data_IF_612498826519
#
_entry.id   IF_612498826519
#
_cell.length_a   1.000
_cell.length_b   1.000
_cell.length_c   1.000
_cell.angle_alpha   90.00
_cell.angle_beta   90.00
_cell.angle_gamma   90.00
#
_symmetry.space_group_name_H-M   'P 1'
#
loop_
_entity.id
_entity.type
_entity.pdbx_description
1 polymer ?
#
# COMPACT_ATOMS: atom_id res chain seq x y z
N UNK A 1 4.70 17.45 -8.80
CA UNK A 1 3.93 16.43 -8.57
C UNK A 1 4.07 15.20 -9.23
N UNK A 2 4.03 14.40 -8.60
CA UNK A 2 3.96 12.37 -9.10
C UNK A 2 2.11 12.71 -9.64
N UNK A 3 1.79 11.85 -11.08
CA UNK A 3 0.64 11.92 -11.23
C UNK A 3 -0.26 10.23 -11.09
N UNK A 4 -1.19 10.26 -11.97
CA UNK A 4 -2.45 8.82 -11.52
C UNK A 4 -1.52 7.62 -12.17
N UNK A 5 -1.13 8.61 -13.54
CA UNK A 5 -0.04 7.35 -14.83
C UNK A 5 1.75 7.16 -14.08
N UNK A 6 1.92 7.95 -13.04
CA UNK A 6 3.25 7.44 -12.75
C UNK A 6 2.87 6.43 -11.67
N UNK A 7 2.09 6.53 -10.40
CA UNK A 7 1.44 5.71 -9.95
C UNK A 7 1.35 4.31 -10.82
N UNK A 8 0.42 4.18 -12.02
CA UNK A 8 -0.13 3.10 -12.40
C UNK A 8 1.69 2.11 -12.98
N UNK A 9 2.29 3.08 -13.55
CA UNK A 9 3.66 2.27 -13.91
C UNK A 9 4.89 1.92 -12.64
N UNK A 10 4.44 2.78 -11.65
CA UNK A 10 5.23 2.27 -10.34
C UNK A 10 4.57 0.90 -9.97
N UNK A 11 3.38 0.96 -10.18
CA UNK A 11 2.29 -0.93 -9.54
C UNK A 11 2.71 -1.98 -10.55
N UNK A 12 2.66 -1.54 -12.42
CA UNK A 12 2.77 -2.46 -12.32
C UNK A 12 3.95 -3.88 -12.38
N UNK A 13 5.03 -3.50 -11.76
CA UNK A 13 5.56 -4.44 -11.59
C UNK A 13 5.44 -5.33 -10.62
N UNK A 14 4.28 -4.67 -9.26
CA UNK A 14 3.77 -5.18 -8.77
C UNK A 14 2.88 -6.23 -8.53
N UNK A 15 2.63 -6.27 -9.68
CA UNK A 15 1.13 -7.34 -9.97
C UNK A 15 1.98 -8.91 -10.31
N UNK A 16 2.95 -8.79 -10.42
CA UNK A 16 4.10 -9.96 -10.70
C UNK A 16 4.97 -10.18 -9.36
N UNK A 17 4.46 -9.27 -8.55
CA UNK A 17 5.41 -9.56 -6.83
C UNK A 17 4.69 -9.87 -5.95
N UNK A 18 5.46 -10.91 -5.25
CA UNK A 18 5.10 -11.19 -3.77
C UNK A 18 6.17 -11.10 -2.57
N UNK A 19 5.48 -10.37 -1.90
CA UNK A 19 6.35 -10.52 -0.32
C UNK A 19 6.22 -11.05 0.57
N UNK A 20 7.52 -11.92 1.02
CA UNK A 20 7.31 -12.93 2.20
C UNK A 20 7.67 -12.19 3.29
N UNK A 21 6.97 -11.29 4.52
CA UNK A 21 7.71 -10.88 5.74
C UNK A 21 7.56 -12.07 6.83
N UNK A 22 8.56 -12.41 7.65
CA UNK A 22 8.34 -13.44 8.68
C UNK A 22 8.40 -11.91 10.23
N UNK A 23 7.06 -11.70 11.09
CA UNK A 23 7.92 -10.61 12.38
C UNK A 23 7.18 -11.77 13.53
N UNK A 24 8.29 -10.81 14.03
CA UNK A 24 8.56 -11.47 15.56
C UNK A 24 7.69 -10.63 16.80
N UNK A 25 7.37 -11.26 17.37
CA UNK A 25 7.32 -10.38 18.84
C UNK A 25 6.97 -11.32 20.28
N UNK A 26 7.65 -11.11 21.01
CA UNK A 26 7.44 -11.91 22.58
C UNK A 26 7.42 -13.44 22.12
N UNK A 27 8.48 -13.97 21.67
CA UNK A 27 8.47 -15.73 21.57
C UNK A 27 7.85 -15.68 20.26
N UNK A 28 6.60 -15.32 19.64
CA UNK A 28 5.84 -15.62 18.93
C UNK A 28 6.08 -15.22 17.18
N UNK A 29 6.13 -15.67 16.31
CA UNK A 29 6.48 -15.76 14.89
C UNK A 29 5.04 -15.35 14.22
N UNK A 30 4.84 -14.71 13.60
CA UNK A 30 4.01 -14.61 11.75
C UNK A 30 4.74 -14.59 10.66
N UNK A 31 3.60 -14.57 9.81
CA UNK A 31 4.38 -14.75 8.04
C UNK A 31 2.79 -13.97 7.91
N UNK A 32 3.47 -13.08 6.93
CA UNK A 32 2.64 -12.01 5.71
C UNK A 32 2.92 -12.20 4.97
N UNK A 33 2.10 -12.76 3.55
CA UNK A 33 2.10 -13.26 2.33
C UNK A 33 1.25 -11.56 1.61
N UNK A 34 2.61 -10.82 1.14
CA UNK A 34 1.92 -10.02 0.08
C UNK A 34 1.33 -9.93 -1.22
N UNK A 35 0.52 -9.82 -1.88
CA UNK A 35 0.12 -9.69 -3.01
C UNK A 35 -0.76 -8.57 -3.88
N UNK A 36 -0.46 -8.40 -4.34
CA UNK A 36 -1.33 -6.96 -5.63
C UNK A 36 -2.12 -7.17 -6.57
N UNK A 37 -3.10 -6.49 -6.53
CA UNK A 37 -4.30 -6.69 -7.52
C UNK A 37 -4.01 -5.25 -8.20
N UNK A 38 -4.74 -4.97 -9.04
CA UNK A 38 -4.81 -3.58 -9.83
C UNK A 38 -6.53 -2.74 -8.87
N UNK A 39 -7.09 -3.84 -8.32
CA UNK A 39 -8.26 -3.42 -7.69
C UNK A 39 -7.23 -2.03 -6.68
N UNK A 40 -6.69 -2.97 -6.00
CA UNK A 40 -5.69 -1.97 -5.09
C UNK A 40 -4.62 -0.85 -5.31
N UNK A 41 -4.45 -0.94 -6.20
CA UNK A 41 -3.97 0.47 -7.08
C UNK A 41 -4.96 1.18 -7.30
N UNK A 42 -6.30 1.11 -7.19
CA UNK A 42 -7.36 1.92 -7.50
C UNK A 42 -7.78 2.70 -5.92
N UNK A 43 -7.55 1.76 -5.00
CA UNK A 43 -7.76 2.14 -4.09
C UNK A 43 -6.58 2.83 -3.49
N UNK A 44 -5.78 2.76 -3.46
CA UNK A 44 -4.37 3.44 -2.97
C UNK A 44 -4.00 5.03 -3.43
N UNK A 45 -4.39 4.63 -4.23
CA UNK A 45 -4.46 5.94 -4.94
C UNK A 45 -5.85 6.96 -4.75
N UNK A 46 -6.45 6.10 -4.16
CA UNK A 46 -8.33 6.86 -3.66
C UNK A 46 -9.11 7.70 -4.27
N UNK A 47 -8.76 6.76 -6.14
CA UNK A 47 -9.64 6.76 -6.80
C UNK A 47 -11.42 7.14 -6.51
N UNK A 48 -11.64 6.15 -5.52
CA UNK A 48 -13.01 6.26 -4.93
C UNK A 48 -13.33 7.28 -3.73
N UNK A 49 -12.51 8.59 -4.17
CA UNK A 49 -13.07 9.35 -3.63
C UNK A 49 -13.46 10.68 -4.49
N UNK A 50 -13.36 10.34 -5.38
CA UNK A 50 -13.67 11.32 -6.95
C UNK A 50 -15.28 10.72 -7.37
N UNK A 51 -16.20 11.32 -6.70
CA UNK A 51 -17.27 10.70 -6.56
C UNK A 51 -17.93 11.03 -7.74
N UNK A 52 -17.78 12.72 -8.07
CA UNK A 52 -17.83 13.49 -9.61
C UNK A 52 -17.45 13.14 -10.79
N UNK A 53 -16.64 11.97 -10.40
CA UNK A 53 -16.00 10.98 -12.12
C UNK A 53 -16.90 9.81 -12.24
N UNK A 54 -18.04 9.53 -12.26
CA UNK A 54 -18.78 8.31 -12.74
C UNK A 54 -18.19 7.54 -13.53
N UNK A 55 -17.05 8.22 -14.46
CA UNK A 55 -16.28 6.94 -15.83
C UNK A 55 -15.08 6.16 -14.85
N UNK A 56 -15.18 6.64 -13.10
CA UNK A 56 -14.29 5.92 -12.08
C UNK A 56 -15.38 4.86 -11.37
N UNK A 57 -16.30 5.01 -11.74
CA UNK A 57 -17.56 4.28 -10.70
C UNK A 57 -18.34 2.56 -11.25
N UNK A 58 -16.71 1.97 -12.05
CA UNK A 58 -16.95 0.43 -12.57
C UNK A 58 -16.06 -0.47 -12.01
N UNK A 59 -15.73 -1.30 -12.79
CA UNK A 59 -14.86 -2.10 -12.64
C UNK A 59 -13.37 -1.91 -12.34
N UNK A 60 -12.45 -1.57 -10.77
CA UNK A 60 -11.62 -1.22 -10.83
C UNK A 60 -10.40 -1.14 -11.62
N UNK A 61 -10.32 -2.58 -11.81
CA UNK A 61 -9.19 -3.70 -12.66
C UNK A 61 -9.90 -2.86 -13.95
N UNK A 62 -10.22 -2.98 -14.33
CA UNK A 62 -10.72 -1.77 -15.97
C UNK A 62 -10.59 -0.46 -16.02
N UNK A 63 -10.51 -0.15 -15.05
CA UNK A 63 -10.41 1.55 -14.58
C UNK A 63 -8.60 1.48 -14.74
N UNK A 64 -7.73 1.14 -14.04
CA UNK A 64 -6.49 0.40 -13.86
C UNK A 64 -5.98 0.98 -15.39
N UNK A 65 -6.58 -0.12 -16.03
CA UNK A 65 -6.53 -0.80 -17.90
C UNK A 65 -6.47 0.38 -18.69
N UNK A 66 -7.70 1.38 -18.14
CA UNK A 66 -8.44 2.29 -18.81
C UNK A 66 -6.78 3.49 -18.41
N UNK A 67 -6.19 3.72 -17.44
CA UNK A 67 -5.47 4.93 -17.41
C UNK A 67 -4.51 4.79 -17.74
N UNK A 68 -3.67 3.32 -17.95
CA UNK A 68 -2.64 3.10 -18.35
C UNK A 68 -2.87 2.82 -19.65
N UNK A 69 -3.69 2.53 -20.57
CA UNK A 69 -3.92 3.06 -22.44
C UNK A 69 -4.12 4.84 -22.70
N UNK A 70 -4.30 5.27 -21.86
CA UNK A 70 -4.92 6.70 -21.74
C UNK A 70 -6.02 6.83 -22.24
N UNK A 71 -7.58 6.26 -22.38
CA UNK A 71 -8.39 5.82 -22.48
C UNK A 71 -8.78 7.10 -21.26
N UNK A 72 -8.73 6.96 -20.12
CA UNK A 72 -9.06 7.63 -19.21
C UNK A 72 -7.52 8.35 -19.12
N UNK A 73 -7.40 9.84 -19.35
CA UNK A 73 -6.27 10.75 -19.34
C UNK A 73 -6.79 11.67 -17.59
N UNK A 74 -4.84 11.99 -17.31
CA UNK A 74 -4.40 12.67 -16.46
C UNK A 74 -5.50 13.56 -16.06
N UNK A 75 -5.49 14.58 -17.02
CA UNK A 75 -6.51 15.33 -16.88
C UNK A 75 -8.26 15.59 -16.50
N UNK A 76 -8.84 14.21 -16.93
CA UNK A 76 -10.03 13.81 -17.09
C UNK A 76 -10.16 13.46 -15.04
N UNK A 77 -8.73 13.20 -14.65
CA UNK A 77 -8.90 12.82 -13.24
C UNK A 77 -8.72 14.03 -12.16
N UNK A 78 -7.40 14.98 -12.71
CA UNK A 78 -7.22 15.88 -12.02
C UNK A 78 -8.10 17.38 -12.04
N UNK A 79 -8.91 17.13 -13.08
CA UNK A 79 -10.38 17.92 -12.87
C UNK A 79 -11.44 17.81 -11.97
N UNK A 80 -11.53 16.60 -11.14
CA UNK A 80 -12.26 16.33 -10.06
C UNK A 80 -12.41 17.20 -9.23
N UNK A 81 -13.36 18.02 -8.67
CA UNK A 81 -13.56 19.08 -7.29
C UNK A 81 -13.44 18.13 -6.05
N UNK A 82 -13.04 16.83 -6.13
CA UNK A 82 -12.54 16.01 -4.88
C UNK A 82 -11.38 16.00 -5.28
N UNK A 83 -10.16 15.85 -6.36
CA UNK A 83 -9.10 15.99 -6.35
C UNK A 83 -7.92 16.16 -5.35
N UNK A 84 -7.84 17.28 -4.33
CA UNK A 84 -7.35 17.44 -3.67
C UNK A 84 -7.20 16.48 -2.46
N UNK A 85 -8.18 16.10 -2.47
CA UNK A 85 -8.63 14.69 -1.36
C UNK A 85 -7.71 13.76 -1.56
N UNK A 86 -7.17 13.34 -2.84
CA UNK A 86 -6.51 12.32 -3.24
C UNK A 86 -5.05 12.65 -3.48
N UNK A 87 -4.71 14.08 -3.82
CA UNK A 87 -3.55 14.24 -4.24
C UNK A 87 -2.38 13.92 -3.32
N UNK A 88 -2.51 13.88 -2.41
CA UNK A 88 -1.43 13.25 -1.72
C UNK A 88 -0.94 12.01 -1.79
N UNK A 89 -1.83 11.23 -1.71
CA UNK A 89 -2.16 9.98 -2.01
C UNK A 89 -1.26 9.52 -3.71
N UNK A 90 -1.66 9.96 -4.55
CA UNK A 90 -0.91 10.26 -5.69
C UNK A 90 0.27 10.48 -5.78
N UNK A 91 0.66 11.34 -5.22
CA UNK A 91 1.87 11.75 -5.08
C UNK A 91 2.96 11.00 -4.59
N UNK A 92 2.99 10.02 -3.60
CA UNK A 92 3.29 9.27 -3.00
C UNK A 92 3.46 7.92 -3.11
N UNK A 93 2.20 7.19 -3.88
CA UNK A 93 2.00 5.76 -4.06
C UNK A 93 3.23 5.44 -5.03
N UNK A 94 3.71 6.55 -6.08
CA UNK A 94 4.89 5.35 -6.40
C UNK A 94 6.16 5.06 -5.66
N UNK A 95 6.45 5.25 -4.39
CA UNK A 95 6.85 5.19 -3.49
C UNK A 95 6.88 3.76 -2.60
N UNK A 96 5.63 3.44 -3.05
CA UNK A 96 4.74 1.86 -2.74
C UNK A 96 5.64 1.01 -2.45
N UNK A 97 6.78 0.48 -3.57
CA UNK A 97 7.57 -0.79 -3.61
C UNK A 97 8.69 -0.01 -2.60
N UNK A 98 9.95 1.11 -2.65
CA UNK A 98 10.14 1.39 -2.17
C UNK A 98 10.10 1.28 -0.13
N UNK A 99 9.43 1.30 -0.40
CA UNK A 99 8.49 1.57 1.72
C UNK A 99 8.74 0.15 1.50
N UNK A 100 7.79 -0.87 0.86
CA UNK A 100 7.69 -2.65 1.31
C UNK A 100 9.61 -2.83 1.51
N UNK A 101 10.71 -2.43 0.32
CA UNK A 101 11.41 -3.10 0.52
C UNK A 101 12.53 -2.31 1.49
N UNK A 102 11.93 -1.29 2.12
CA UNK A 102 12.51 -0.53 3.39
C UNK A 102 12.32 -1.96 4.64
N UNK A 103 13.21 -1.56 5.87
CA UNK A 103 13.22 -2.32 7.07
C UNK A 103 12.98 -1.72 8.27
N UNK A 104 12.31 -0.71 8.12
CA UNK A 104 12.12 0.60 9.32
C UNK A 104 11.33 -0.10 10.39
N UNK A 105 9.69 -0.02 10.15
CA UNK A 105 8.81 -0.27 11.61
C UNK A 105 7.60 -1.19 10.79
N UNK A 106 7.47 -2.55 11.91
CA UNK A 106 6.29 -2.44 11.40
C UNK A 106 5.26 -3.13 12.82
N UNK A 107 3.51 -2.80 12.94
CA UNK A 107 3.28 -2.70 13.78
C UNK A 107 1.72 -3.42 13.52
N UNK A 108 1.71 -4.27 14.55
CA UNK A 108 0.69 -5.03 14.84
C UNK A 108 -1.09 -3.59 14.78
N UNK A 109 -1.63 -3.71 13.64
CA UNK A 109 -2.73 -2.55 14.06
C UNK A 109 -4.09 -3.27 14.85
N UNK A 110 -4.30 -2.06 15.98
CA UNK A 110 -4.92 -2.22 16.92
C UNK A 110 -6.03 -0.88 16.66
N UNK A 111 -7.22 -1.17 16.35
CA UNK A 111 -8.21 -0.23 15.78
C UNK A 111 -8.60 0.61 17.43
N UNK A 112 -8.74 0.14 18.16
CA UNK A 112 -9.04 0.58 19.16
C UNK A 112 -8.10 1.73 19.89
N UNK A 113 -7.07 1.74 19.41
CA UNK A 113 -5.98 3.05 19.53
C UNK A 113 -6.03 4.30 18.53
N UNK A 114 -6.94 3.83 17.58
CA UNK A 114 -7.51 5.31 16.82
C UNK A 114 -9.04 4.96 16.93
N UNK A 115 -9.54 4.80 17.64
CA UNK A 115 -11.36 4.84 17.65
C UNK A 115 -12.25 5.37 16.77
N UNK A 116 -11.75 6.45 16.21
CA UNK A 116 -12.72 7.47 15.15
C UNK A 116 -12.10 7.01 13.68
N UNK A 117 -11.15 6.24 13.43
CA UNK A 117 -10.63 5.51 12.12
C UNK A 117 -11.58 4.48 11.08
N UNK A 118 -12.27 4.59 10.25
CA UNK A 118 -12.73 3.93 9.90
C UNK A 118 -12.02 2.63 9.01
N UNK A 119 -10.32 2.67 9.57
CA UNK A 119 -9.61 1.50 8.92
C UNK A 119 -9.79 0.58 9.58
N UNK A 120 -9.86 -0.64 8.53
CA UNK A 120 -10.04 -1.72 9.21
C UNK A 120 -8.91 -2.47 8.68
N UNK A 121 -7.84 -2.72 9.59
CA UNK A 121 -6.55 -3.56 9.45
C UNK A 121 -5.84 -3.97 10.38
N UNK A 122 -5.09 -5.46 9.42
CA UNK A 122 -4.17 -6.47 10.73
C UNK A 122 -2.43 -5.91 10.99
N UNK A 123 -2.29 -5.09 10.26
CA UNK A 123 -0.84 -4.48 10.10
C UNK A 123 -0.15 -3.11 9.78
N UNK A 124 0.45 -2.32 10.23
CA UNK A 124 0.37 -0.66 10.02
C UNK A 124 2.20 -0.74 9.82
N UNK A 125 2.67 -0.31 8.62
CA UNK A 125 4.24 0.01 8.05
C UNK A 125 3.61 1.50 8.40
N UNK A 126 5.41 2.03 8.94
CA UNK A 126 5.42 3.06 8.89
C UNK A 126 7.02 3.65 8.70
N UNK A 127 7.53 4.32 7.44
CA UNK A 127 8.46 4.71 6.65
C UNK A 127 8.45 6.59 6.60
N UNK A 128 9.75 7.16 7.10
CA UNK A 128 9.90 8.10 6.38
C UNK A 128 10.74 8.38 4.96
N UNK A 129 9.91 9.01 4.07
CA UNK A 129 10.14 8.93 3.21
C UNK A 129 9.55 10.52 2.27
N UNK A 130 10.66 11.36 1.58
CA UNK A 130 10.59 12.50 1.02
C UNK A 130 9.99 13.88 2.32
N UNK A 131 10.67 13.18 3.73
CA UNK A 131 10.87 14.28 4.47
C UNK A 131 9.08 13.72 5.30
N UNK A 132 8.55 12.72 4.59
CA UNK A 132 7.21 12.79 5.69
C UNK A 132 7.02 11.41 6.01
N UNK A 133 6.42 11.07 7.01
CA UNK A 133 6.06 9.64 7.42
C UNK A 133 4.71 9.41 6.34
N UNK A 134 4.91 8.04 5.53
CA UNK A 134 4.28 7.25 5.02
C UNK A 134 3.49 6.08 6.00
N UNK A 135 2.42 6.00 5.86
CA UNK A 135 1.43 4.50 6.15
C UNK A 135 1.14 3.82 5.29
N UNK A 136 1.67 2.14 5.56
CA UNK A 136 0.81 1.32 4.68
C UNK A 136 0.16 0.63 5.46
N UNK A 137 -1.23 0.72 5.40
CA UNK A 137 -2.35 -0.52 5.89
C UNK A 137 -2.47 -2.41 5.38
N UNK A 138 -1.85 -2.81 6.19
CA UNK A 138 -1.98 -4.25 5.93
C UNK A 138 -3.13 -5.00 5.77
N UNK A 139 -4.21 -5.95 5.54
CA UNK A 139 -5.52 -6.52 5.77
C UNK A 139 -5.35 -8.04 5.51
N UNK A 140 -5.81 -8.91 6.33
CA UNK A 140 -5.70 -10.37 5.97
C UNK A 140 -6.81 -10.73 5.00
N UNK A 141 -6.02 -11.37 3.68
CA UNK A 141 -7.52 -11.88 3.25
C UNK A 141 -7.73 -13.22 3.29
N UNK A 142 -7.00 -14.06 3.52
CA UNK A 142 -6.98 -15.74 3.45
C UNK A 142 -5.46 -16.39 4.08
N UNK A 143 -5.64 -16.93 5.22
CA UNK A 143 -4.62 -17.47 5.71
C UNK A 143 -3.24 -16.72 6.27
N UNK A 144 -2.36 -16.55 5.37
CA UNK A 144 -0.72 -16.06 5.32
C UNK A 144 -1.24 -15.15 4.45
N UNK A 145 -2.27 -14.89 3.63
CA UNK A 145 -2.17 -13.68 2.90
C UNK A 145 -2.69 -12.42 3.00
N UNK A 146 -2.01 -11.49 2.46
CA UNK A 146 -2.40 -10.10 3.15
C UNK A 146 -2.41 -9.08 1.48
N UNK A 147 -3.32 -8.03 1.76
CA UNK A 147 -3.47 -7.27 0.69
C UNK A 147 -2.85 -5.71 1.09
N UNK A 148 -2.76 -4.85 0.57
CA UNK A 148 -2.41 -3.03 0.23
C UNK A 148 -3.80 -2.79 0.88
N UNK A 149 -4.10 -2.10 2.27
CA UNK A 149 -5.84 -1.96 2.43
C UNK A 149 -5.66 -0.45 2.07
N UNK A 150 -4.70 0.65 2.78
CA UNK A 150 -4.72 1.60 2.56
C UNK A 150 -3.42 2.27 2.60
N UNK A 151 -3.16 3.14 1.77
CA UNK A 151 -1.66 4.08 1.82
C UNK A 151 -1.99 5.49 1.49
N UNK A 152 -1.05 6.48 2.40
CA UNK A 152 -0.97 7.46 2.62
C UNK A 152 -0.12 8.42 3.17
N UNK A 153 0.30 9.36 3.16
CA UNK A 153 1.41 10.71 3.80
C UNK A 153 0.83 10.66 5.32
N UNK A 154 1.56 11.04 6.06
CA UNK A 154 1.17 11.15 7.56
C UNK A 154 0.09 13.11 7.51
N UNK A 155 -0.57 13.22 8.04
CA UNK A 155 -1.44 14.47 8.06
C UNK A 155 -1.46 15.14 9.16
N UNK A 156 -2.66 14.92 9.91
CA UNK A 156 -2.55 15.24 11.50
C UNK A 156 -2.56 14.58 12.56
N UNK A 157 -2.37 13.13 12.17
CA UNK A 157 -2.72 11.32 13.18
C UNK A 157 -1.62 10.83 12.70
N UNK A 158 -0.91 10.61 13.51
CA UNK A 158 0.23 9.24 13.83
C UNK A 158 -0.63 8.31 14.12
N UNK A 159 -0.79 6.93 13.48
CA UNK A 159 -1.24 5.86 13.24
C UNK A 159 -0.61 4.72 13.54
N UNK A 160 0.62 5.39 13.96
CA UNK A 160 1.73 4.14 14.95
C UNK A 160 1.52 4.41 16.36
N UNK A 161 1.26 5.43 16.59
CA UNK A 161 1.19 5.91 18.25
C UNK A 161 0.21 4.71 18.94
N UNK A 162 0.80 4.11 20.03
CA UNK A 162 0.46 3.13 20.58
C UNK A 162 0.03 2.14 20.14
N UNK A 163 0.78 1.71 18.92
CA UNK A 163 0.49 0.23 18.17
C UNK A 163 1.97 -0.58 19.09
N UNK A 164 1.55 -1.59 18.75
CA UNK A 164 2.34 -3.04 19.04
C UNK A 164 3.29 -3.44 18.35
N UNK A 165 4.57 -2.58 17.99
CA UNK A 165 5.64 -2.82 16.94
C UNK A 165 6.22 -4.37 17.16
N UNK A 166 6.36 -4.54 15.92
CA UNK A 166 6.65 -6.23 15.47
C UNK A 166 8.37 -5.68 14.85
N UNK A 167 9.20 -6.82 15.23
CA UNK A 167 10.39 -6.93 14.52
C UNK A 167 10.38 -8.15 13.41
N UNK A 168 10.37 -7.20 12.60
CA UNK A 168 10.91 -8.04 11.05
C UNK A 168 12.24 -8.62 11.48
N UNK A 169 11.67 -10.03 11.08
CA UNK A 169 12.95 -10.95 11.49
C UNK A 169 13.40 -11.79 9.85
N UNK A 170 12.59 -11.18 8.59
CA UNK A 170 13.11 -12.15 7.35
C UNK A 170 11.92 -11.40 6.53
N UNK A 171 12.50 -11.11 5.35
CA UNK A 171 11.79 -10.84 4.18
C UNK A 171 12.95 -11.09 2.88
N UNK A 172 11.68 -11.44 2.22
CA UNK A 172 11.99 -11.84 1.14
C UNK A 172 10.77 -11.46 -0.29
N UNK A 173 11.13 -10.89 -1.66
CA UNK A 173 10.77 -10.27 -2.62
C UNK A 173 10.63 -11.76 -3.89
N UNK A 174 9.28 -11.80 -4.05
CA UNK A 174 9.24 -13.48 -5.06
C UNK A 174 8.96 -12.51 -6.48
N UNK A 175 9.61 -12.83 -7.91
CA UNK A 175 9.62 -12.74 -8.89
C UNK A 175 8.35 -13.84 -9.43
N UNK A 176 7.00 -13.72 -9.14
CA UNK A 176 5.69 -14.47 -9.82
C UNK A 176 5.93 -15.21 -11.17
N UNK A 177 6.14 -14.19 -11.86
CA UNK A 177 6.53 -14.86 -13.32
C UNK A 177 7.62 -15.61 -13.47
N UNK A 178 8.85 -15.52 -12.78
CA UNK A 178 10.53 -16.50 -12.90
C UNK A 178 9.85 -16.96 -11.48
N UNK A 179 9.72 -17.14 -10.36
CA UNK A 179 10.02 -17.85 -9.30
C UNK A 179 11.18 -17.18 -8.66
N UNK A 180 11.83 -16.15 -9.06
CA UNK A 180 13.56 -15.79 -8.50
C UNK A 180 12.97 -14.86 -6.97
N UNK A 181 13.31 -15.68 -6.26
CA UNK A 181 13.46 -15.33 -4.64
C UNK A 181 14.59 -14.06 -4.68
N UNK A 182 14.68 -13.22 -3.85
CA UNK A 182 15.52 -12.28 -3.70
C UNK A 182 15.23 -11.72 -2.24
N UNK A 183 16.41 -12.17 -1.36
CA UNK A 183 16.24 -11.89 0.15
C UNK A 183 16.74 -10.54 0.66
N UNK A 184 15.68 -9.32 1.24
CA UNK A 184 15.88 -8.00 1.47
C UNK A 184 16.60 -8.32 2.66
N UNK A 185 16.24 -8.71 3.52
CA UNK A 185 16.30 -8.47 5.15
C UNK A 185 16.25 -10.57 5.81
N UNK A 186 17.54 -10.06 6.82
CA UNK A 186 17.21 -12.08 7.19
C UNK A 186 18.52 -11.31 8.64
N UNK A 187 17.64 -11.47 9.57
CA UNK A 187 17.89 -11.62 11.02
C UNK A 187 17.93 -12.74 11.73
N UNK A 188 17.70 -14.02 11.07
CA UNK A 188 17.41 -15.26 11.47
C UNK A 188 18.63 -16.13 11.00
N UNK A 189 19.87 -15.64 10.37
CA UNK A 189 20.86 -16.24 10.21
C UNK A 189 21.92 -16.02 11.62
#
# INVERSE_FOLDING_TARGET
MRNVLDCINAFIPLLSTEYELVLGRKGVSVTLRISFDKKDCFHLMGLQYLVDRPELSRDRGRVFDEIADGTITIEKIEASDFYNKIEQRVHFLPLLEQMIDSNDTVFKYNKKANMYSMIEADYLMENNMESRNLFLFLSNDEGDNYFCRSFFPEEKMDYSKNQASWTLLYKKKIDLSTGIETVLYNRIK
#
